data_IF_268723953258
#
_entry.id   IF_268723953258
#
_cell.length_a   1.000
_cell.length_b   1.000
_cell.length_c   1.000
_cell.angle_alpha   90.00
_cell.angle_beta   90.00
_cell.angle_gamma   90.00
#
_symmetry.space_group_name_H-M   'P 1'
#
loop_
_entity.id
_entity.type
_entity.pdbx_description
1 polymer ?
#
# COMPACT_ATOMS: atom_id res chain seq x y z
N UNK A 1 -36.87 34.36 -13.19
CA UNK A 1 -35.74 32.67 -13.52
C UNK A 1 -34.55 33.86 -12.26
N UNK A 2 -34.49 32.87 -11.47
CA UNK A 2 -34.04 33.27 -9.63
C UNK A 2 -32.42 33.73 -9.66
N UNK A 3 -32.05 34.63 -9.14
CA UNK A 3 -30.67 35.14 -9.21
C UNK A 3 -29.64 34.75 -7.96
N UNK A 4 -30.61 33.58 -7.90
CA UNK A 4 -29.57 32.71 -6.84
C UNK A 4 -28.17 31.82 -6.91
N UNK A 5 -27.80 31.71 -8.43
CA UNK A 5 -26.72 31.62 -8.58
C UNK A 5 -25.41 31.92 -8.55
N UNK A 6 -25.95 33.94 -8.02
CA UNK A 6 -25.29 34.79 -7.82
C UNK A 6 -24.41 34.66 -5.98
N UNK A 7 -25.25 34.18 -5.57
CA UNK A 7 -25.02 34.13 -3.95
C UNK A 7 -24.72 33.24 -3.95
N UNK A 8 -25.00 31.72 -4.42
CA UNK A 8 -24.03 30.39 -4.81
C UNK A 8 -22.75 31.12 -4.69
N UNK A 9 -22.55 31.37 -6.11
CA UNK A 9 -21.11 31.85 -6.65
C UNK A 9 -19.96 32.45 -5.94
N UNK A 10 -21.11 34.02 -4.92
CA UNK A 10 -20.30 34.16 -3.74
C UNK A 10 -20.05 33.63 -2.47
N UNK A 11 -20.59 32.35 -2.19
CA UNK A 11 -19.97 31.66 -1.21
C UNK A 11 -19.06 30.74 -1.77
N UNK A 12 -19.39 30.29 -2.76
CA UNK A 12 -17.69 29.66 -3.62
C UNK A 12 -16.79 30.48 -3.61
N UNK A 13 -16.48 31.49 -3.85
CA UNK A 13 -15.16 32.44 -3.98
C UNK A 13 -14.85 33.36 -2.35
N UNK A 14 -16.25 33.29 -1.66
CA UNK A 14 -15.96 33.77 -0.40
C UNK A 14 -14.53 32.76 0.90
N UNK A 15 -14.87 31.68 -0.03
CA UNK A 15 -13.76 31.16 0.96
C UNK A 15 -13.88 30.28 1.65
N UNK A 16 -14.02 28.78 1.70
CA UNK A 16 -13.72 27.87 2.61
C UNK A 16 -12.69 27.90 3.47
N UNK A 17 -12.32 28.76 4.51
CA UNK A 17 -11.45 29.53 5.45
C UNK A 17 -12.19 28.74 6.79
N UNK A 18 -12.08 27.64 6.89
CA UNK A 18 -11.61 26.81 8.07
C UNK A 18 -10.69 25.89 7.53
N UNK A 19 -10.10 26.15 8.59
CA UNK A 19 -8.74 25.00 8.81
C UNK A 19 -8.97 23.99 8.55
N UNK A 20 -8.14 23.15 7.34
CA UNK A 20 -8.06 21.52 7.04
C UNK A 20 -8.28 21.32 7.89
N UNK A 21 -8.79 19.71 7.97
CA UNK A 21 -9.28 18.98 9.22
C UNK A 21 -7.50 17.87 9.72
N UNK A 22 -7.34 18.74 10.69
CA UNK A 22 -6.11 18.21 11.30
C UNK A 22 -5.29 16.80 10.35
N UNK A 23 -4.75 16.88 9.30
CA UNK A 23 -4.23 15.38 8.71
C UNK A 23 -3.91 14.62 9.38
N UNK A 24 -4.33 13.46 9.58
CA UNK A 24 -3.93 12.10 10.79
C UNK A 24 -2.52 11.97 9.95
N UNK A 25 -1.98 12.51 8.85
CA UNK A 25 -1.14 11.43 8.12
C UNK A 25 0.22 10.89 8.83
N UNK A 26 0.43 11.86 10.28
CA UNK A 26 1.30 11.20 11.35
C UNK A 26 0.68 9.85 11.87
N UNK A 27 -0.24 9.75 12.48
CA UNK A 27 -1.07 8.50 12.58
C UNK A 27 -1.08 7.35 11.36
N UNK A 28 -1.63 8.11 10.51
CA UNK A 28 -1.43 6.77 9.34
C UNK A 28 -0.20 6.50 8.87
N UNK A 29 1.08 7.28 8.71
CA UNK A 29 2.49 6.99 8.58
C UNK A 29 3.28 5.88 9.97
N UNK A 30 2.82 5.94 11.30
CA UNK A 30 3.10 5.19 12.36
C UNK A 30 1.90 4.24 12.24
N UNK A 31 0.72 4.21 11.53
CA UNK A 31 0.29 2.53 11.33
C UNK A 31 1.03 2.11 10.19
N UNK A 32 1.48 2.77 9.37
CA UNK A 32 2.18 1.94 8.20
C UNK A 32 3.20 1.46 8.55
N UNK A 33 3.94 2.45 9.51
CA UNK A 33 5.61 1.79 9.90
C UNK A 33 5.70 0.89 10.45
N UNK A 34 4.41 0.88 11.69
CA UNK A 34 4.14 -0.14 12.72
C UNK A 34 3.79 -1.45 12.16
N UNK A 35 3.07 -1.79 10.86
CA UNK A 35 2.86 -2.74 10.19
C UNK A 35 3.68 -3.43 9.54
N UNK A 36 4.92 -2.90 8.75
CA UNK A 36 5.78 -2.92 7.57
C UNK A 36 6.82 -3.88 8.83
N UNK A 37 6.82 -2.96 10.17
CA UNK A 37 8.20 -3.65 11.09
C UNK A 37 7.66 -5.16 11.88
N UNK A 38 6.15 -5.03 12.06
CA UNK A 38 5.51 -5.87 13.06
C UNK A 38 5.16 -7.41 12.17
N UNK A 39 4.87 -6.76 10.99
CA UNK A 39 4.23 -7.98 9.95
C UNK A 39 4.82 -8.29 8.76
N UNK A 40 5.07 -7.33 7.83
CA UNK A 40 5.74 -7.56 6.21
C UNK A 40 7.32 -7.93 6.43
N UNK A 41 8.17 -7.76 6.94
CA UNK A 41 9.68 -7.74 7.42
C UNK A 41 9.79 -8.81 8.42
N UNK A 42 9.16 -9.08 9.28
CA UNK A 42 8.96 -10.90 10.01
C UNK A 42 9.03 -11.73 8.85
N UNK A 43 7.55 -11.76 8.10
CA UNK A 43 7.21 -12.50 7.23
C UNK A 43 8.44 -13.04 6.17
N UNK A 44 8.96 -11.67 5.25
CA UNK A 44 9.77 -12.15 4.37
C UNK A 44 11.25 -12.01 5.23
N UNK A 45 11.09 -12.52 7.04
CA UNK A 45 12.61 -13.06 7.07
C UNK A 45 12.19 -14.42 7.32
N UNK A 46 10.97 -15.28 7.27
CA UNK A 46 10.48 -16.30 7.46
C UNK A 46 10.45 -16.99 6.00
N UNK A 47 10.04 -16.11 5.14
CA UNK A 47 10.32 -16.54 3.55
C UNK A 47 12.20 -16.61 3.13
N UNK A 48 12.67 -15.69 3.54
CA UNK A 48 14.00 -16.05 3.35
C UNK A 48 14.65 -17.32 4.07
N UNK A 49 14.10 -17.73 5.10
CA UNK A 49 14.86 -18.99 5.94
C UNK A 49 14.14 -20.17 5.63
N UNK A 50 13.13 -19.90 4.98
CA UNK A 50 12.51 -21.23 4.01
C UNK A 50 13.11 -21.72 3.01
N UNK A 51 13.26 -20.42 1.99
CA UNK A 51 14.49 -20.65 0.55
C UNK A 51 15.20 -20.71 1.00
N UNK A 52 16.02 -20.73 1.65
CA UNK A 52 17.58 -21.04 2.07
C UNK A 52 17.53 -22.34 2.06
N UNK A 53 16.66 -23.26 2.65
CA UNK A 53 16.76 -24.69 2.49
C UNK A 53 16.34 -25.59 1.88
N UNK A 54 15.65 -24.32 0.80
CA UNK A 54 15.59 -24.89 -0.95
C UNK A 54 16.57 -24.49 -1.66
N UNK A 55 17.44 -24.09 -1.18
CA UNK A 55 19.18 -23.57 -2.08
C UNK A 55 19.14 -22.69 -2.58
N UNK A 56 17.79 -21.81 -2.59
CA UNK A 56 17.69 -20.02 -2.79
C UNK A 56 18.23 -19.24 -1.38
N UNK A 57 18.90 -17.87 -1.86
CA UNK A 57 19.23 -16.92 -1.28
C UNK A 57 18.25 -16.03 -1.70
N UNK A 58 18.06 -14.95 -0.75
CA UNK A 58 16.94 -14.04 -0.77
C UNK A 58 17.63 -12.42 0.23
N UNK A 59 18.12 -11.53 -0.48
CA UNK A 59 17.33 -10.17 0.42
C UNK A 59 16.62 -9.29 0.93
N UNK A 60 16.76 -8.70 2.07
CA UNK A 60 15.64 -8.48 2.52
C UNK A 60 16.12 -7.08 2.51
N UNK A 61 15.48 -5.81 1.70
CA UNK A 61 15.19 -4.21 2.01
C UNK A 61 14.20 -3.71 2.97
N UNK A 62 14.32 -2.66 3.36
CA UNK A 62 13.30 -2.21 4.48
C UNK A 62 13.62 -0.78 4.36
N UNK A 63 12.81 -0.35 4.47
CA UNK A 63 12.65 1.69 4.87
C UNK A 63 11.03 1.36 6.00
N UNK A 64 10.49 2.70 6.21
CA UNK A 64 9.42 2.62 7.09
C UNK A 64 7.90 2.55 6.34
N UNK A 65 7.99 2.61 5.44
CA UNK A 65 6.65 2.76 4.30
C UNK A 65 6.76 1.40 3.12
N UNK A 66 7.85 0.46 3.32
CA UNK A 66 8.17 -0.41 1.90
C UNK A 66 9.43 -1.55 2.78
N UNK A 67 8.85 -2.61 2.33
CA UNK A 67 9.99 -3.78 2.28
C UNK A 67 9.84 -4.51 0.84
N UNK A 68 10.84 -4.78 0.84
CA UNK A 68 11.16 -6.11 -0.33
C UNK A 68 11.87 -7.34 -0.53
N UNK A 69 11.82 -7.79 -1.01
CA UNK A 69 12.93 -9.94 -0.91
C UNK A 69 12.98 -9.60 -1.91
N UNK A 70 14.38 -9.94 -2.42
CA UNK A 70 15.15 -10.55 -3.51
C UNK A 70 15.27 -11.99 -3.84
N UNK A 71 15.18 -12.63 -4.56
CA UNK A 71 15.44 -14.37 -4.39
C UNK A 71 16.36 -14.15 -5.72
N UNK A 72 17.25 -15.12 -5.08
CA UNK A 72 18.58 -15.29 -6.38
C UNK A 72 18.70 -17.05 -5.77
N UNK A 73 19.09 -17.85 -7.71
CA UNK A 73 19.79 -18.69 -7.31
C UNK A 73 21.11 -18.72 -8.01
N UNK A 74 22.06 -18.32 -7.00
CA UNK A 74 23.17 -18.21 -7.25
C UNK A 74 23.74 -16.55 -7.38
N UNK A 75 23.73 -16.24 -8.35
CA UNK A 75 24.18 -15.17 -8.06
C UNK A 75 23.24 -14.44 -9.56
N UNK A 76 22.56 -15.53 -9.79
CA UNK A 76 21.35 -14.09 -10.57
C UNK A 76 20.05 -14.40 -9.76
N UNK A 77 19.68 -13.16 -9.68
CA UNK A 77 18.10 -12.75 -9.31
C UNK A 77 17.20 -13.13 -10.32
N UNK A 78 15.95 -13.83 -9.96
CA UNK A 78 14.86 -14.55 -10.05
C UNK A 78 14.35 -13.81 -10.19
N UNK A 79 13.76 -13.49 -8.91
CA UNK A 79 12.36 -13.06 -8.35
C UNK A 79 12.23 -11.91 -7.40
N UNK A 80 11.75 -10.64 -7.91
CA UNK A 80 11.75 -10.00 -6.76
C UNK A 80 10.12 -9.32 -6.08
N UNK A 81 9.75 -9.54 -4.87
CA UNK A 81 8.25 -8.95 -4.30
C UNK A 81 8.51 -7.46 -3.44
N UNK A 82 8.03 -6.58 -3.62
CA UNK A 82 7.56 -5.85 -2.41
C UNK A 82 6.52 -5.39 -2.33
N UNK A 83 6.27 -5.05 -0.94
CA UNK A 83 4.83 -4.75 -0.51
C UNK A 83 5.28 -2.72 -0.12
N UNK A 84 4.44 -2.05 -0.35
CA UNK A 84 4.52 -0.76 -0.46
C UNK A 84 3.29 0.01 0.50
N UNK A 85 3.01 0.34 1.83
CA UNK A 85 2.14 1.38 2.05
C UNK A 85 2.22 2.67 1.43
N UNK A 86 0.92 3.40 1.26
CA UNK A 86 0.34 4.40 0.87
C UNK A 86 -0.59 4.87 1.63
N UNK A 87 -0.56 6.34 1.48
CA UNK A 87 -2.11 7.06 2.39
C UNK A 87 -2.28 7.73 1.59
N UNK A 88 -3.87 7.27 1.11
CA UNK A 88 -4.07 7.89 0.40
C UNK A 88 -5.20 9.76 1.32
N UNK A 89 -5.44 10.50 0.93
CA UNK A 89 -6.77 11.27 1.00
C UNK A 89 -7.51 11.16 0.09
N UNK A 90 -8.81 11.21 0.73
CA UNK A 90 -10.07 11.12 0.24
C UNK A 90 -10.33 12.76 -0.32
N UNK A 91 -9.74 13.29 -1.65
CA UNK A 91 -10.14 14.47 -2.09
C UNK A 91 -11.67 14.11 -1.80
N UNK A 92 -12.46 15.14 -1.03
CA UNK A 92 -14.13 14.81 -1.16
C UNK A 92 -14.42 15.94 -2.41
N UNK A 93 -14.47 16.01 -3.83
CA UNK A 93 -14.68 16.04 -4.90
C UNK A 93 -15.97 15.82 -5.58
N UNK A 94 -16.30 14.62 -5.06
CA UNK A 94 -17.93 13.59 -5.74
C UNK A 94 -18.70 14.08 -4.78
N UNK A 95 -20.19 14.53 -4.83
CA UNK A 95 -21.46 14.33 -4.50
C UNK A 95 -21.28 14.26 -3.35
N UNK A 96 -22.15 15.00 -2.03
CA UNK A 96 -23.04 14.76 -1.17
C UNK A 96 -23.73 13.89 -1.35
N UNK A 97 -23.68 12.64 -1.19
CA UNK A 97 -24.96 11.01 -1.12
C UNK A 97 -24.47 11.25 0.28
N UNK A 98 -25.35 11.21 1.31
CA UNK A 98 -26.03 10.50 2.47
C UNK A 98 -25.22 9.80 3.51
N UNK A 99 -24.42 9.98 4.24
CA UNK A 99 -23.71 8.70 5.24
C UNK A 99 -22.20 9.33 5.63
N UNK A 100 -22.52 9.76 6.86
CA UNK A 100 -21.51 9.91 7.65
C UNK A 100 -19.89 9.66 7.92
N UNK A 101 -18.85 9.33 6.89
CA UNK A 101 -17.86 9.22 7.06
C UNK A 101 -17.04 10.55 6.41
N UNK A 102 -16.99 11.61 6.91
CA UNK A 102 -15.78 12.31 6.70
C UNK A 102 -14.49 12.43 7.25
N UNK A 103 -13.32 12.11 5.96
CA UNK A 103 -12.07 13.39 5.98
C UNK A 103 -10.94 11.77 6.60
N UNK A 104 -11.53 10.35 7.16
CA UNK A 104 -10.16 9.50 7.31
C UNK A 104 -9.03 9.01 6.35
N UNK A 105 -7.72 9.26 6.18
CA UNK A 105 -7.10 8.97 5.38
C UNK A 105 -7.39 7.31 5.17
N UNK A 106 -7.24 6.72 3.84
CA UNK A 106 -7.63 5.59 3.61
C UNK A 106 -6.08 4.89 3.42
N UNK A 107 -5.71 3.89 3.98
CA UNK A 107 -4.60 3.91 3.84
C UNK A 107 -4.00 2.17 3.14
N UNK A 108 -3.69 2.10 2.04
CA UNK A 108 -3.77 0.99 1.22
C UNK A 108 -1.86 0.70 1.01
N UNK A 109 -2.14 -1.23 1.09
CA UNK A 109 -1.17 -1.72 1.02
C UNK A 109 -0.43 -1.96 -0.57
N UNK A 110 0.70 -1.59 -1.53
CA UNK A 110 0.26 -1.83 -2.43
C UNK A 110 1.88 -3.17 -3.13
N UNK A 111 1.47 -3.92 -3.91
CA UNK A 111 2.46 -4.97 -4.25
C UNK A 111 2.91 -5.05 -5.58
N UNK A 112 4.16 -4.65 -5.59
CA UNK A 112 4.89 -4.31 -6.45
C UNK A 112 6.18 -5.73 -7.39
N UNK A 113 5.74 -6.22 -8.44
CA UNK A 113 6.38 -7.25 -8.47
C UNK A 113 7.64 -6.15 -9.70
N UNK A 114 8.50 -6.48 -10.05
CA UNK A 114 9.55 -6.13 -10.56
C UNK A 114 9.26 -5.13 -11.88
N UNK A 115 8.51 -5.55 -12.66
CA UNK A 115 7.58 -4.39 -13.76
C UNK A 115 6.11 -4.37 -13.72
N UNK A 116 5.53 -4.73 -13.02
CA UNK A 116 4.02 -5.23 -12.29
C UNK A 116 3.77 -4.10 -11.30
N UNK A 117 2.50 -3.02 -11.37
CA UNK A 117 2.22 -2.75 -10.25
C UNK A 117 0.55 -3.34 -9.66
N UNK A 118 0.75 -4.57 -9.16
CA UNK A 118 -0.67 -4.67 -8.56
C UNK A 118 -1.42 -3.87 -7.75
N UNK A 119 -2.54 -3.14 -7.84
CA UNK A 119 -3.30 -2.77 -7.08
C UNK A 119 -3.37 -3.22 -5.59
N UNK A 120 -3.18 -2.95 -4.75
CA UNK A 120 -3.06 -4.00 -3.35
C UNK A 120 -4.71 -3.66 -2.28
N UNK A 121 -4.75 -4.62 -1.04
CA UNK A 121 -5.59 -4.55 -0.27
C UNK A 121 -5.42 -3.34 0.60
N UNK A 122 -6.31 -3.14 1.29
CA UNK A 122 -6.22 -2.30 2.55
C UNK A 122 -4.90 -2.63 3.43
N UNK A 123 -4.60 -1.25 3.71
CA UNK A 123 -2.84 -1.70 4.37
C UNK A 123 -3.58 -2.48 6.03
N UNK A 124 -4.82 -2.79 6.42
CA UNK A 124 -5.14 -2.96 7.51
C UNK A 124 -5.61 -4.28 7.33
N UNK A 125 -5.71 -5.50 6.35
CA UNK A 125 -6.23 -6.78 6.04
C UNK A 125 -5.20 -7.46 5.51
N UNK A 126 -4.12 -6.92 4.50
CA UNK A 126 -2.69 -8.17 4.69
C UNK A 126 -1.99 -8.60 6.15
N UNK A 127 -2.44 -9.73 6.32
CA UNK A 127 -2.07 -10.21 7.02
C UNK A 127 -0.55 -11.22 6.73
N UNK A 128 -0.17 -11.62 7.54
CA UNK A 128 1.49 -12.53 7.18
C UNK A 128 0.79 -13.95 6.19
N UNK A 129 -0.40 -14.46 6.31
CA UNK A 129 -0.69 -15.58 6.10
C UNK A 129 -1.29 -15.39 4.18
N UNK A 130 -1.39 -13.86 4.42
CA UNK A 130 -2.04 -13.27 3.16
C UNK A 130 -0.77 -13.07 2.15
N UNK A 131 0.43 -11.94 3.02
CA UNK A 131 1.60 -11.83 2.48
C UNK A 131 1.88 -13.13 1.87
N UNK A 132 2.10 -14.18 2.70
CA UNK A 132 2.73 -15.68 2.33
C UNK A 132 1.68 -16.53 1.15
N UNK A 133 0.55 -16.54 1.16
CA UNK A 133 0.19 -16.89 -0.16
C UNK A 133 0.45 -16.19 -1.36
N UNK A 134 0.03 -14.30 -1.50
CA UNK A 134 0.51 -13.96 -2.30
C UNK A 134 1.52 -14.06 -3.01
N UNK A 135 3.28 -14.13 -2.26
CA UNK A 135 4.18 -14.38 -2.94
C UNK A 135 4.07 -16.13 -3.24
N UNK A 136 4.09 -16.97 -2.60
CA UNK A 136 3.97 -17.81 -3.17
C UNK A 136 2.63 -18.15 -4.64
N UNK A 137 1.97 -17.64 -4.66
CA UNK A 137 0.89 -17.43 -5.86
C UNK A 137 2.26 -16.66 -6.81
N UNK A 138 2.36 -15.60 -6.52
CA UNK A 138 3.33 -14.90 -7.63
C UNK A 138 4.95 -15.38 -8.06
N UNK A 139 5.73 -16.60 -7.11
CA UNK A 139 6.39 -16.83 -7.20
C UNK A 139 6.33 -18.40 -8.03
N UNK A 140 5.36 -19.18 -8.20
CA UNK A 140 5.05 -19.99 -8.87
C UNK A 140 4.74 -19.92 -9.74
N UNK A 141 4.02 -18.97 -10.09
CA UNK A 141 3.24 -17.95 -11.89
C UNK A 141 4.70 -17.76 -12.47
N UNK A 142 5.98 -16.99 -11.62
CA UNK A 142 6.89 -16.90 -12.53
C UNK A 142 7.88 -18.17 -12.78
N UNK A 143 8.15 -19.15 -12.05
CA UNK A 143 8.79 -20.33 -12.00
C UNK A 143 8.40 -20.90 -13.52
N UNK A 144 6.63 -21.04 -13.60
CA UNK A 144 5.89 -21.63 -15.19
C UNK A 144 6.43 -21.19 -16.08
N UNK A 145 7.16 -19.86 -16.42
CA UNK A 145 7.32 -19.59 -17.97
C UNK A 145 7.21 -17.96 -17.84
N UNK A 146 7.48 -17.14 -17.54
CA UNK A 146 7.35 -15.64 -16.75
C UNK A 146 7.50 -14.34 -17.73
N UNK A 147 7.33 -13.65 -18.25
CA UNK A 147 7.40 -12.10 -17.96
C UNK A 147 6.14 -11.61 -17.73
N UNK A 148 6.51 -10.29 -17.08
CA UNK A 148 5.33 -8.97 -16.74
C UNK A 148 6.13 -8.11 -16.51
#
# INVERSE_FOLDING_TARGET
MSEQWRDELRELLAGRSGPPPKSNLAEGRRRVAKWISKTVAPTFKELRGELQKHGRSAVIERGDYYAAIRVFNGEREEFSYSIRGRIYHKLSFAMPRSGKEEGQPVLRAEVMLKDVRKEGAKVKEMTREMILRDFLGEYADWLEGGSH
#
